data_IF_484161307665
#
_entry.id   IF_484161307665
#
_cell.length_a   1.000
_cell.length_b   1.000
_cell.length_c   1.000
_cell.angle_alpha   90.00
_cell.angle_beta   90.00
_cell.angle_gamma   90.00
#
_symmetry.space_group_name_H-M   'P 1'
#
loop_
_entity.id
_entity.type
_entity.pdbx_description
1 polymer ?
#
# COMPACT_ATOMS: atom_id res chain seq x y z
N UNK A 1 -11.99 -21.23 1.79
CA UNK A 1 -10.08 -21.60 1.19
C UNK A 1 -9.47 -19.97 1.60
N UNK A 2 -8.19 -20.32 2.13
CA UNK A 2 -6.61 -19.23 2.43
C UNK A 2 -6.58 -19.44 1.31
N UNK A 3 -5.88 -18.36 0.75
CA UNK A 3 -4.75 -17.91 -0.44
C UNK A 3 -4.08 -19.16 -0.55
N UNK A 4 -4.20 -19.29 -1.87
CA UNK A 4 -3.66 -20.85 -2.39
C UNK A 4 -2.23 -20.95 -2.53
N UNK A 5 -1.50 -19.83 -2.19
CA UNK A 5 0.17 -19.63 -2.15
C UNK A 5 0.58 -19.56 -0.73
N UNK A 6 0.01 -19.61 0.11
CA UNK A 6 0.75 -19.17 1.45
C UNK A 6 1.47 -21.24 1.76
N UNK A 7 2.44 -20.51 2.69
CA UNK A 7 3.31 -22.25 2.93
C UNK A 7 2.52 -22.79 4.55
N UNK A 8 2.67 -23.60 4.38
CA UNK A 8 2.08 -24.46 6.13
C UNK A 8 3.08 -23.73 6.73
N UNK A 9 2.41 -23.03 8.09
CA UNK A 9 3.24 -22.57 9.29
C UNK A 9 2.91 -23.20 10.35
N UNK A 10 3.60 -22.97 11.35
CA UNK A 10 3.11 -23.22 13.00
C UNK A 10 2.34 -22.34 13.97
N UNK A 11 1.13 -22.23 14.10
CA UNK A 11 0.25 -21.27 14.65
C UNK A 11 0.67 -21.33 16.18
N UNK A 12 1.21 -19.75 16.49
CA UNK A 12 1.20 -19.26 17.31
C UNK A 12 -0.02 -18.80 18.34
N UNK A 13 -0.65 -18.28 17.51
CA UNK A 13 -1.68 -17.80 18.24
C UNK A 13 -2.79 -17.60 17.35
N UNK A 14 -4.60 -18.62 17.95
CA UNK A 14 -5.56 -18.19 17.59
C UNK A 14 -6.68 -17.29 18.23
N UNK A 15 -6.96 -16.54 17.86
CA UNK A 15 -8.39 -15.75 18.84
C UNK A 15 -9.31 -15.21 17.97
N UNK A 16 -10.45 -15.57 18.80
CA UNK A 16 -11.97 -14.81 18.53
C UNK A 16 -11.98 -12.96 19.05
N UNK A 17 -12.68 -12.39 18.47
CA UNK A 17 -12.72 -11.12 19.16
C UNK A 17 -11.33 -10.37 19.87
N UNK A 18 -10.29 -10.56 18.49
CA UNK A 18 -9.02 -10.33 18.65
C UNK A 18 -8.74 -8.95 18.16
N UNK A 19 -8.15 -7.33 19.14
CA UNK A 19 -7.54 -6.85 18.61
C UNK A 19 -6.62 -6.59 16.97
N UNK A 20 -6.93 -6.19 15.87
CA UNK A 20 -5.83 -6.08 14.61
C UNK A 20 -4.53 -5.46 15.31
N UNK A 21 -4.78 -4.60 15.85
CA UNK A 21 -3.62 -3.10 16.80
C UNK A 21 -2.57 -4.36 17.49
N UNK A 22 -3.45 -4.76 18.73
CA UNK A 22 -2.01 -5.55 19.55
C UNK A 22 -1.90 -7.11 19.07
N UNK A 23 -2.59 -6.81 17.89
CA UNK A 23 -1.64 -8.40 16.96
C UNK A 23 -0.79 -8.07 16.33
N UNK A 24 -0.79 -6.19 15.57
CA UNK A 24 0.09 -6.37 15.01
C UNK A 24 1.56 -5.76 15.83
N UNK A 25 1.01 -5.12 16.81
CA UNK A 25 2.05 -4.79 17.82
C UNK A 25 2.83 -5.94 18.58
N UNK A 26 1.94 -7.21 18.44
CA UNK A 26 2.81 -8.36 19.20
C UNK A 26 3.47 -9.32 18.03
N UNK A 27 3.46 -9.17 16.79
CA UNK A 27 4.17 -9.17 15.81
C UNK A 27 5.41 -8.54 15.68
N UNK A 28 4.94 -7.28 15.89
CA UNK A 28 6.59 -6.56 15.86
C UNK A 28 7.41 -6.51 17.05
N UNK A 29 6.67 -6.71 18.18
CA UNK A 29 7.52 -7.13 18.97
C UNK A 29 8.31 -8.36 19.42
N UNK A 30 7.42 -9.61 18.63
CA UNK A 30 8.36 -10.55 18.52
C UNK A 30 9.02 -10.75 17.44
N UNK A 31 9.30 -9.95 16.28
CA UNK A 31 10.14 -10.51 15.04
C UNK A 31 9.44 -11.35 13.99
N UNK A 32 8.11 -11.33 14.28
CA UNK A 32 7.42 -12.02 13.64
C UNK A 32 7.59 -12.51 11.88
N UNK A 33 8.03 -13.61 11.83
CA UNK A 33 8.30 -14.11 10.05
C UNK A 33 7.48 -15.25 10.18
N UNK A 34 6.50 -14.69 9.09
CA UNK A 34 4.83 -15.57 8.80
C UNK A 34 3.48 -14.35 8.55
N UNK A 35 2.94 -15.25 9.23
CA UNK A 35 1.66 -14.61 8.59
C UNK A 35 0.25 -14.75 9.75
N UNK A 36 -0.52 -13.15 9.61
CA UNK A 36 -1.50 -13.52 10.11
C UNK A 36 -2.73 -13.96 9.18
N UNK A 37 -3.75 -14.52 9.43
CA UNK A 37 -5.04 -14.52 8.63
C UNK A 37 -6.45 -13.85 9.76
N UNK A 38 -6.68 -12.80 9.02
CA UNK A 38 -7.92 -11.96 9.64
C UNK A 38 -9.51 -12.37 9.09
N UNK A 39 -9.90 -12.84 9.62
CA UNK A 39 -11.45 -13.45 9.32
C UNK A 39 -12.70 -12.15 9.81
N UNK A 40 -13.11 -10.82 8.65
CA UNK A 40 -13.41 -9.97 8.80
C UNK A 40 -15.42 -10.62 8.87
N UNK A 41 -16.19 -10.00 9.71
CA UNK A 41 -17.16 -10.17 10.86
C UNK A 41 -18.27 -10.52 9.01
N UNK A 42 -18.16 -9.64 7.74
CA UNK A 42 -18.83 -9.31 6.81
C UNK A 42 -19.28 -10.95 6.02
N UNK A 43 -17.85 -11.54 5.81
CA UNK A 43 -17.70 -13.39 5.84
C UNK A 43 -18.64 -13.76 6.13
N UNK A 44 -19.23 -13.90 7.55
CA UNK A 44 -20.32 -14.43 8.69
C UNK A 44 -21.51 -14.29 7.95
N UNK A 45 -21.48 -12.60 8.02
CA UNK A 45 -23.13 -12.33 7.43
C UNK A 45 -23.13 -12.26 5.96
N UNK A 46 -22.38 -12.88 5.05
CA UNK A 46 -22.82 -13.09 3.68
C UNK A 46 -22.35 -15.02 3.66
N UNK A 47 -22.02 -15.72 4.48
CA UNK A 47 -22.01 -17.29 4.50
C UNK A 47 -20.72 -17.19 3.37
N UNK A 48 -19.89 -16.26 3.34
CA UNK A 48 -18.47 -16.28 2.45
C UNK A 48 -16.95 -16.55 3.17
N UNK A 49 -16.10 -17.55 2.56
CA UNK A 49 -14.84 -17.23 3.38
C UNK A 49 -14.41 -16.60 3.08
N UNK A 50 -14.29 -15.46 2.92
CA UNK A 50 -13.77 -13.76 3.26
C UNK A 50 -12.65 -13.87 3.97
N UNK A 51 -11.39 -13.57 3.68
CA UNK A 51 -10.33 -13.73 4.69
C UNK A 51 -9.20 -12.95 4.18
N UNK A 52 -8.66 -12.14 4.80
CA UNK A 52 -7.30 -10.99 4.55
C UNK A 52 -6.26 -11.67 5.51
N UNK A 53 -4.74 -11.93 4.51
CA UNK A 53 -3.50 -12.35 4.79
C UNK A 53 -2.58 -10.99 4.99
N UNK A 54 -2.27 -11.05 5.80
CA UNK A 54 -0.58 -10.34 5.80
C UNK A 54 0.16 -10.91 6.53
N UNK A 55 1.79 -10.62 5.62
CA UNK A 55 2.65 -11.57 5.64
C UNK A 55 4.08 -10.64 6.33
N UNK A 56 4.62 -10.89 7.32
CA UNK A 56 5.76 -10.37 8.03
C UNK A 56 6.82 -10.64 7.47
N UNK A 57 8.23 -9.75 7.84
CA UNK A 57 9.33 -10.16 7.75
C UNK A 57 10.07 -9.41 8.93
N UNK A 58 10.50 -10.24 9.76
CA UNK A 58 10.51 -9.50 11.55
C UNK A 58 9.94 -9.09 11.78
N UNK A 59 8.58 -8.90 11.86
CA UNK A 59 7.72 -8.40 12.64
C UNK A 59 7.07 -6.75 11.54
N UNK A 60 7.77 -6.98 9.81
CA UNK A 60 7.34 -5.21 9.57
C UNK A 60 6.62 -6.57 8.24
N UNK A 61 4.95 -5.63 8.54
CA UNK A 61 4.52 -5.79 7.20
C UNK A 61 4.82 -5.64 5.69
N UNK A 62 5.03 -7.17 5.02
CA UNK A 62 5.08 -6.81 3.81
C UNK A 62 4.59 -7.51 2.52
N UNK A 63 3.18 -8.09 2.72
CA UNK A 63 2.63 -8.59 1.57
C UNK A 63 1.08 -8.29 1.97
N UNK A 64 0.41 -7.68 1.16
CA UNK A 64 -1.21 -8.02 2.02
C UNK A 64 -2.22 -8.93 0.68
N UNK A 65 -3.48 -9.51 1.02
CA UNK A 65 -4.13 -10.25 0.18
C UNK A 65 -5.45 -10.51 0.83
N UNK A 66 -6.52 -10.09 0.09
CA UNK A 66 -7.99 -10.13 0.53
C UNK A 66 -9.07 -11.44 -0.52
N UNK A 67 -9.15 -12.22 0.12
CA UNK A 67 -9.58 -13.80 -0.71
C UNK A 67 -10.79 -13.55 -1.60
N UNK A 68 -11.73 -12.47 -0.73
CA UNK A 68 -13.19 -12.29 -0.60
C UNK A 68 -13.36 -11.35 -1.83
N UNK A 69 -12.26 -10.77 -2.42
CA UNK A 69 -12.38 -9.57 -3.94
C UNK A 69 -10.98 -9.57 -4.49
N UNK A 70 -10.61 -10.96 -3.97
CA UNK A 70 -8.93 -11.08 -5.06
C UNK A 70 -8.35 -9.92 -5.68
N UNK A 71 -7.87 -9.48 -4.51
CA UNK A 71 -7.05 -8.33 -4.82
C UNK A 71 -5.67 -8.18 -3.55
N UNK A 72 -4.64 -7.93 -4.04
CA UNK A 72 -3.23 -7.63 -3.30
C UNK A 72 -2.70 -6.76 -2.72
N UNK A 73 -2.31 -6.43 -1.89
CA UNK A 73 -1.06 -5.08 -1.56
C UNK A 73 -2.00 -3.69 -0.91
N UNK A 74 -1.95 -2.59 -1.54
CA UNK A 74 -2.95 -1.54 -0.70
C UNK A 74 -4.32 -1.80 -0.94
N UNK A 75 -4.97 -2.24 -2.24
CA UNK A 75 -6.40 -2.40 -2.03
C UNK A 75 -6.52 -3.94 -0.95
N UNK A 76 -6.08 -4.75 -0.63
CA UNK A 76 -6.28 -5.72 0.42
C UNK A 76 -6.70 -5.19 1.97
N UNK A 77 -5.55 -4.24 2.25
CA UNK A 77 -5.81 -3.52 3.29
C UNK A 77 -6.90 -2.24 3.27
N UNK A 78 -7.27 -1.83 2.12
CA UNK A 78 -8.28 -1.02 1.77
C UNK A 78 -9.55 -1.59 2.09
N UNK A 79 -9.99 -2.62 1.81
CA UNK A 79 -10.98 -4.23 1.69
C UNK A 79 -10.91 -4.10 3.01
N UNK A 80 -10.77 -4.16 3.96
CA UNK A 80 -10.46 -4.26 5.17
C UNK A 80 -11.36 -3.15 6.31
N UNK A 81 -10.76 -1.89 5.85
CA UNK A 81 -11.12 -0.41 5.83
C UNK A 81 -12.69 -0.45 6.17
N UNK A 82 -13.33 0.00 7.57
CA UNK A 82 -14.44 0.31 8.17
C UNK A 82 -15.07 -1.16 8.45
N UNK A 83 -14.28 -2.73 8.19
CA UNK A 83 -14.54 -3.78 8.68
C UNK A 83 -14.27 -4.73 9.80
N UNK A 84 -14.98 -4.76 10.61
CA UNK A 84 -14.49 -5.50 12.28
C UNK A 84 -14.21 -7.38 11.60
N UNK A 85 -12.82 -7.14 12.62
CA UNK A 85 -11.99 -8.69 12.41
C UNK A 85 -12.94 -9.20 13.50
N UNK A 86 -13.27 -10.44 13.21
CA UNK A 86 -13.84 -11.16 14.40
C UNK A 86 -13.00 -12.45 14.80
N UNK A 87 -11.75 -12.73 13.87
CA UNK A 87 -10.89 -14.29 14.30
C UNK A 87 -9.76 -13.70 13.67
N UNK A 88 -8.63 -13.45 14.31
CA UNK A 88 -7.36 -13.57 13.73
C UNK A 88 -6.38 -15.42 14.00
N UNK A 89 -5.73 -15.53 13.30
CA UNK A 89 -4.91 -16.57 13.32
C UNK A 89 -3.42 -15.89 13.05
N UNK A 90 -2.26 -16.18 13.56
CA UNK A 90 -0.76 -16.14 13.77
C UNK A 90 -0.14 -17.30 13.29
N UNK A 91 0.75 -16.84 12.08
CA UNK A 91 1.67 -18.40 12.09
C UNK A 91 3.07 -18.06 11.74
N UNK A 92 3.64 -18.60 12.57
CA UNK A 92 5.36 -18.86 12.43
C UNK A 92 5.37 -19.68 10.63
N UNK A 93 6.58 -19.04 10.34
CA UNK A 93 7.08 -19.49 8.77
C UNK A 93 8.42 -19.11 8.56
N UNK A 94 9.53 -19.98 8.25
CA UNK A 94 10.42 -19.82 7.53
C UNK A 94 10.77 -18.75 6.60
N UNK A 95 11.48 -18.10 6.64
CA UNK A 95 11.43 -16.90 5.69
C UNK A 95 12.00 -17.50 4.16
N UNK A 96 12.29 -18.25 4.03
CA UNK A 96 12.54 -18.73 2.86
C UNK A 96 11.39 -19.29 1.70
N UNK A 97 10.51 -19.86 2.66
CA UNK A 97 9.29 -20.17 1.91
C UNK A 97 8.34 -19.00 1.90
N UNK A 98 8.31 -17.76 2.35
CA UNK A 98 7.43 -16.43 2.46
C UNK A 98 8.35 -15.66 0.65
N UNK A 99 9.59 -16.28 0.69
CA UNK A 99 10.69 -15.50 -0.39
C UNK A 99 9.48 -15.20 -1.56
N UNK A 100 9.13 -16.33 -2.16
CA UNK A 100 8.23 -15.80 -3.53
C UNK A 100 7.21 -15.40 -3.57
N UNK A 101 6.66 -15.38 -2.39
CA UNK A 101 5.60 -13.96 -2.30
C UNK A 101 5.67 -12.77 -1.77
N UNK A 102 6.91 -12.54 -0.98
CA UNK A 102 7.44 -11.25 -0.80
C UNK A 102 8.00 -10.49 -1.88
N UNK A 103 8.10 -11.27 -3.41
CA UNK A 103 8.86 -11.08 -4.42
C UNK A 103 7.76 -10.34 -5.43
N UNK A 104 6.44 -10.81 -5.36
CA UNK A 104 5.56 -10.50 -6.02
C UNK A 104 5.26 -8.80 -5.59
N UNK A 105 5.39 -7.60 -6.51
CA UNK A 105 5.16 -6.45 -6.74
C UNK A 105 3.77 -6.19 -6.11
N UNK A 106 3.06 -6.53 -7.11
CA UNK A 106 1.48 -6.37 -6.43
C UNK A 106 1.01 -6.88 -5.38
N UNK A 107 1.35 -7.67 -4.71
CA UNK A 107 0.59 -7.76 -3.21
C UNK A 107 1.49 -7.19 -2.23
N UNK A 108 2.61 -6.41 -2.76
CA UNK A 108 3.69 -5.15 -1.56
C UNK A 108 2.33 -4.68 -1.25
N UNK A 109 2.42 -4.08 0.77
CA UNK A 109 2.42 -2.85 1.33
C UNK A 109 3.63 -2.64 1.29
N UNK A 110 2.87 -1.44 1.54
CA UNK A 110 3.66 0.07 2.69
C UNK A 110 3.73 -0.46 3.99
N UNK A 111 4.84 -0.41 4.76
CA UNK A 111 5.33 -1.70 6.26
C UNK A 111 4.27 -0.79 7.25
N UNK A 112 3.85 0.59 7.21
CA UNK A 112 2.93 1.37 8.25
C UNK A 112 1.89 1.31 7.80
N UNK A 113 1.03 0.89 6.60
CA UNK A 113 -0.27 0.96 5.90
C UNK A 113 -1.47 0.43 6.79
N UNK A 114 -0.74 -0.78 7.45
CA UNK A 114 -1.86 -1.82 7.92
C UNK A 114 -2.14 -1.03 9.37
N UNK A 115 -0.89 -0.65 10.29
CA UNK A 115 -1.27 0.09 11.41
C UNK A 115 -2.16 1.74 11.46
N UNK A 116 -2.03 2.34 9.86
CA UNK A 116 -2.75 3.68 9.48
C UNK A 116 -4.08 3.20 9.20
N UNK A 117 -4.29 2.47 8.17
CA UNK A 117 -5.72 1.95 7.80
C UNK A 117 -6.58 1.20 8.69
N UNK A 118 -6.03 0.34 9.41
CA UNK A 118 -6.69 -0.88 10.44
C UNK A 118 -7.02 -0.41 11.63
N UNK A 119 -6.24 0.40 12.92
CA UNK A 119 -6.09 1.05 13.94
C UNK A 119 -5.99 1.97 14.48
N UNK A 120 -5.92 2.96 13.36
CA UNK A 120 -5.88 4.32 13.68
C UNK A 120 -4.20 4.48 15.03
N UNK A 121 -3.63 4.19 14.86
CA UNK A 121 -2.33 4.04 16.12
C UNK A 121 -1.17 4.36 15.80
N UNK A 122 -1.15 5.64 16.33
CA UNK A 122 -0.21 6.42 15.37
C UNK A 122 1.40 6.02 16.56
N UNK A 123 0.64 5.47 17.39
CA UNK A 123 2.22 4.77 18.48
C UNK A 123 2.76 2.99 17.48
N UNK A 124 1.81 2.49 17.15
CA UNK A 124 1.96 1.53 16.25
C UNK A 124 2.56 1.78 14.75
N UNK A 125 2.54 2.98 14.11
CA UNK A 125 2.79 3.71 12.98
C UNK A 125 4.22 3.56 13.29
N UNK A 126 4.47 5.02 14.27
CA UNK A 126 6.07 5.26 15.04
C UNK A 126 6.96 4.13 15.39
N UNK A 127 6.11 3.09 15.70
CA UNK A 127 7.14 1.62 16.14
C UNK A 127 7.76 0.75 15.22
N UNK A 128 6.85 0.92 13.87
CA UNK A 128 6.85 0.11 12.76
C UNK A 128 8.09 0.65 12.02
N UNK A 129 7.75 2.07 11.68
CA UNK A 129 8.25 2.80 10.95
C UNK A 129 9.96 2.92 11.29
N UNK A 130 10.06 2.84 12.96
CA UNK A 130 11.62 3.06 13.59
C UNK A 130 12.13 1.39 13.64
N UNK A 131 11.55 0.50 13.24
CA UNK A 131 12.28 -0.89 13.14
C UNK A 131 12.57 -0.94 11.74
N UNK A 132 12.41 -0.35 10.58
CA UNK A 132 12.51 -0.75 9.42
C UNK A 132 13.89 -0.42 9.44
N UNK A 133 14.94 -0.81 8.47
CA UNK A 133 16.52 -1.47 8.02
C UNK A 133 16.59 0.19 7.22
N UNK A 134 17.41 0.67 8.15
CA UNK A 134 18.15 2.30 7.41
C UNK A 134 17.31 2.61 6.01
N UNK A 135 17.79 1.29 5.13
CA UNK A 135 17.47 1.48 3.42
C UNK A 135 16.45 1.64 3.16
N UNK A 136 15.46 1.44 4.04
CA UNK A 136 13.80 1.65 3.91
C UNK A 136 13.71 3.26 4.40
N UNK A 137 14.10 3.56 5.21
CA UNK A 137 14.05 5.00 5.89
C UNK A 137 14.05 5.92 4.60
N UNK A 138 14.94 5.86 3.92
CA UNK A 138 15.47 6.51 3.32
C UNK A 138 13.73 6.58 1.86
N UNK A 139 13.73 5.58 1.34
CA UNK A 139 12.19 5.32 0.36
C UNK A 139 11.41 6.23 1.23
N UNK A 140 10.83 5.67 2.48
CA UNK A 140 9.73 6.17 2.89
C UNK A 140 9.81 7.71 2.70
N UNK A 141 10.49 8.10 3.31
CA UNK A 141 10.96 9.32 3.93
C UNK A 141 11.13 9.96 2.52
N UNK A 142 11.36 9.35 1.22
CA UNK A 142 11.29 10.31 -0.22
C UNK A 142 10.09 10.17 -0.78
N UNK A 143 9.30 9.15 -0.09
CA UNK A 143 7.55 8.89 -0.58
C UNK A 143 6.72 10.01 0.14
N UNK A 144 6.99 10.01 1.11
CA UNK A 144 6.44 11.02 2.34
C UNK A 144 6.95 12.59 1.84
N UNK A 145 8.07 12.95 1.44
CA UNK A 145 8.36 14.42 0.56
C UNK A 145 8.16 14.19 -0.94
N UNK A 146 7.67 13.74 -1.31
CA UNK A 146 6.73 13.58 -2.80
C UNK A 146 5.24 14.01 -2.70
N UNK A 147 4.72 13.42 -1.64
CA UNK A 147 3.13 13.12 -0.96
C UNK A 147 3.04 14.13 -0.62
N UNK A 148 3.78 15.10 0.24
CA UNK A 148 3.83 16.43 0.81
C UNK A 148 4.10 17.54 -0.19
N UNK A 149 4.78 17.45 -0.92
CA UNK A 149 4.85 18.53 -2.17
C UNK A 149 3.65 17.71 -3.26
N UNK A 150 2.77 17.03 -3.79
CA UNK A 150 1.85 16.94 -4.15
C UNK A 150 0.29 17.30 -3.43
N UNK A 151 0.35 17.52 -2.07
CA UNK A 151 -0.25 17.97 -1.07
C UNK A 151 -0.60 19.51 -1.10
N UNK A 152 0.61 20.13 -2.24
CA UNK A 152 0.68 21.47 -2.38
C UNK A 152 0.38 21.89 -3.46
N UNK A 153 -0.80 22.20 -3.96
CA UNK A 153 -1.29 22.74 -5.25
C UNK A 153 -0.82 23.40 -5.70
N UNK A 154 -0.74 25.04 -4.91
CA UNK A 154 -0.30 26.24 -5.19
C UNK A 154 1.26 25.80 -5.91
N UNK A 155 2.06 25.13 -5.51
CA UNK A 155 3.65 24.82 -6.02
C UNK A 155 3.36 23.64 -7.17
N UNK A 156 2.50 23.34 -7.40
CA UNK A 156 2.50 22.50 -8.92
C UNK A 156 1.93 23.27 -9.73
N UNK A 157 0.74 24.39 -9.43
CA UNK A 157 0.41 25.51 -10.69
C UNK A 157 1.43 26.57 -10.96
N UNK A 158 2.92 26.78 -9.95
CA UNK A 158 3.67 27.36 -10.50
C UNK A 158 4.99 26.72 -11.24
N UNK A 159 4.90 25.16 -11.28
CA UNK A 159 5.56 24.87 -12.33
C UNK A 159 4.94 24.64 -13.21
N UNK A 160 3.87 24.45 -13.13
CA UNK A 160 3.13 24.39 -14.99
C UNK A 160 2.85 25.16 -15.61
N UNK A 161 2.74 26.75 -14.96
CA UNK A 161 3.22 28.05 -15.43
C UNK A 161 4.35 27.97 -16.19
N UNK A 162 5.35 27.55 -15.44
CA UNK A 162 6.77 28.24 -15.77
C UNK A 162 6.90 26.95 -16.92
N UNK A 163 6.72 25.81 -16.71
CA UNK A 163 6.91 24.68 -18.10
C UNK A 163 5.98 25.14 -19.17
N UNK A 164 4.53 25.81 -18.95
CA UNK A 164 4.57 26.54 -19.99
C UNK A 164 4.71 27.97 -20.99
N UNK A 165 5.56 28.84 -20.25
CA UNK A 165 6.43 29.81 -20.83
C UNK A 165 7.56 29.31 -21.15
N UNK A 166 8.53 28.34 -20.77
CA UNK A 166 9.24 27.89 -21.40
C UNK A 166 8.74 27.12 -22.92
N UNK A 167 8.07 26.47 -22.97
CA UNK A 167 7.21 25.71 -24.06
C UNK A 167 7.02 26.86 -25.18
N UNK A 168 6.31 28.33 -25.14
CA UNK A 168 5.92 29.40 -25.54
C UNK A 168 7.71 30.03 -25.90
N UNK A 169 8.27 30.31 -25.06
CA UNK A 169 9.80 30.92 -25.80
C UNK A 169 10.47 30.18 -26.78
N UNK A 170 10.53 28.74 -26.29
CA UNK A 170 11.01 28.07 -27.85
C UNK A 170 10.59 27.46 -28.80
N UNK A 171 9.05 28.07 -28.79
CA UNK A 171 8.59 28.23 -30.04
C UNK A 171 8.93 29.33 -30.77
N UNK A 172 9.07 30.39 -30.15
CA UNK A 172 9.05 31.43 -30.79
C UNK A 172 11.09 31.29 -31.18
N UNK A 173 11.95 31.21 -30.47
CA UNK A 173 13.10 30.49 -30.83
C UNK A 173 13.47 29.50 -31.87
N UNK A 174 11.94 28.85 -32.33
CA UNK A 174 12.23 27.82 -33.83
C UNK A 174 11.57 27.80 -34.48
N UNK A 175 10.84 29.47 -34.27
CA UNK A 175 9.85 30.06 -35.77
C UNK A 175 8.93 29.42 -35.87
N UNK A 176 8.62 28.35 -34.93
CA UNK A 176 6.96 27.65 -35.26
C UNK A 176 6.24 29.00 -35.19
N UNK A 177 5.74 29.61 -35.51
CA UNK A 177 4.67 30.56 -35.32
C UNK A 177 4.55 31.04 -36.57
N UNK A 178 5.14 31.04 -38.07
CA UNK A 178 4.72 30.68 -39.35
C UNK A 178 3.79 29.89 -39.80
N UNK A 179 3.82 28.84 -39.05
CA UNK A 179 3.02 27.42 -39.62
C UNK A 179 1.37 27.63 -39.03
N UNK A 180 1.35 28.62 -37.97
CA UNK A 180 -0.34 28.57 -37.25
C UNK A 180 -1.02 29.71 -38.41
N UNK A 181 -0.42 30.01 -38.87
CA UNK A 181 -1.51 31.25 -39.92
C UNK A 181 -1.93 31.00 -41.66
N UNK A 182 -1.57 29.26 -42.23
CA UNK A 182 -2.31 28.63 -42.94
C UNK A 182 -3.07 28.08 -42.66
N UNK A 183 -4.23 27.72 -42.08
CA UNK A 183 -5.72 26.77 -42.50
C UNK A 183 -6.16 27.66 -41.61
N UNK A 184 -7.08 28.94 -42.44
CA UNK A 184 -8.58 28.68 -43.05
C UNK A 184 -8.34 30.53 -43.44
N UNK A 185 -7.78 30.30 -44.58
CA UNK A 185 -8.22 31.26 -45.99
C UNK A 185 -8.60 30.72 -47.37
N UNK A 186 -9.40 29.64 -47.28
CA UNK A 186 -10.25 28.93 -48.80
C UNK A 186 -11.79 28.50 -48.24
N UNK A 187 -12.41 29.54 -48.30
CA UNK A 187 -13.63 28.80 -48.65
C UNK A 187 -14.48 30.32 -49.59
N UNK A 188 -14.17 30.25 -51.22
CA UNK A 188 -14.81 31.06 -52.20
C UNK A 188 -16.18 30.48 -52.59
N UNK A 189 -16.80 31.48 -53.48
CA UNK A 189 -17.89 31.56 -54.02
C UNK A 189 -19.03 31.90 -53.14
#
# INVERSE_FOLDING_TARGET
MVFDGLPSGELQRSRTEASVGDTLLAALESGLTGYMILEPKSAILTNSDAQAVITFEDGIPTVAYHTGHNVGGAAAIDALTGTTVTHIDVYAVAAHLLARIHRNTGYRVEPTMPARLLTSSAHLIERTAQALPADHQSQSAGLSAVESFLADPERIETIRAEARADAHARAEEWGLLEHLDTTDSDTGE
#
